data_IF_969660830524
#
_entry.id   IF_969660830524
#
_cell.length_a   1.000
_cell.length_b   1.000
_cell.length_c   1.000
_cell.angle_alpha   90.00
_cell.angle_beta   90.00
_cell.angle_gamma   90.00
#
_symmetry.space_group_name_H-M   'P 1'
#
loop_
_entity.id
_entity.type
_entity.pdbx_description
1 polymer ?
#
# COMPACT_ATOMS: atom_id res chain seq x y z
N UNK A 1 28.62 13.97 1.18
CA UNK A 1 27.21 14.03 0.36
C UNK A 1 26.14 13.14 0.98
N UNK A 2 25.04 13.27 1.66
CA UNK A 2 24.16 12.87 1.73
C UNK A 2 23.51 11.63 1.21
N UNK A 3 23.98 10.41 0.84
CA UNK A 3 23.37 9.10 -0.57
C UNK A 3 21.59 9.00 -0.01
N UNK A 4 20.97 10.08 0.41
CA UNK A 4 19.75 9.59 0.58
C UNK A 4 18.63 8.34 -0.32
N UNK A 5 18.31 7.70 0.03
CA UNK A 5 17.70 6.36 -0.73
C UNK A 5 16.66 7.41 -1.58
N UNK A 6 16.70 6.95 -2.71
CA UNK A 6 15.71 7.11 -3.75
C UNK A 6 14.86 6.33 -4.09
N UNK A 7 13.36 6.30 -3.47
CA UNK A 7 12.23 5.32 -3.20
C UNK A 7 11.24 5.89 -4.09
N UNK A 8 10.88 5.42 -5.48
CA UNK A 8 9.44 5.54 -5.67
C UNK A 8 8.07 4.47 -5.75
N UNK A 9 7.42 5.08 -5.10
CA UNK A 9 6.25 4.47 -4.55
C UNK A 9 4.80 4.92 -5.53
N UNK A 10 4.64 3.63 -6.31
CA UNK A 10 3.18 3.72 -7.00
C UNK A 10 2.27 2.81 -6.86
N UNK A 11 0.97 3.19 -6.28
CA UNK A 11 -0.18 1.92 -5.90
C UNK A 11 -1.28 2.48 -7.07
N UNK A 12 -1.90 1.38 -7.60
CA UNK A 12 -2.55 1.06 -8.14
C UNK A 12 -4.17 0.46 -7.62
N UNK A 13 -5.27 0.75 -7.44
CA UNK A 13 -6.70 0.36 -6.80
C UNK A 13 -7.58 -0.25 -7.58
N UNK A 14 -8.15 -1.34 -7.30
CA UNK A 14 -9.34 -1.91 -7.76
C UNK A 14 -10.96 -2.05 -7.60
N UNK A 15 -11.49 -1.74 -7.39
CA UNK A 15 -12.61 -1.86 -6.76
C UNK A 15 -13.35 -3.90 -7.43
N UNK A 16 -13.71 -4.52 -6.64
CA UNK A 16 -13.89 -5.74 -6.42
C UNK A 16 -15.35 -5.65 -6.23
N UNK A 17 -16.25 -5.89 -7.37
CA UNK A 17 -17.72 -6.37 -7.24
C UNK A 17 -18.55 -6.84 -6.21
N UNK A 18 -17.86 -7.76 -7.04
CA UNK A 18 -18.22 -9.70 -6.74
C UNK A 18 -17.50 -10.00 -4.96
N UNK A 19 -17.42 -8.81 -4.28
CA UNK A 19 -17.03 -9.19 -3.20
C UNK A 19 -17.38 -8.27 -2.23
N UNK A 20 -18.28 -7.12 -2.50
CA UNK A 20 -18.45 -6.15 -2.26
C UNK A 20 -20.13 -6.04 -2.06
N UNK A 21 -20.58 -5.57 -1.08
CA UNK A 21 -22.10 -5.59 -0.81
C UNK A 21 -22.49 -3.96 -0.41
N UNK A 22 -22.95 -3.21 -1.65
CA UNK A 22 -22.95 -1.86 -1.09
C UNK A 22 -24.63 -1.69 -0.14
N UNK A 23 -25.47 -2.21 -0.38
CA UNK A 23 -26.55 -2.69 0.78
C UNK A 23 -26.35 -2.64 2.20
N UNK A 24 -25.39 -3.63 1.95
CA UNK A 24 -24.22 -3.73 3.48
C UNK A 24 -23.49 -2.46 4.24
N UNK A 25 -23.18 -1.25 3.17
CA UNK A 25 -21.98 -1.06 3.29
C UNK A 25 -20.89 -1.40 3.13
N UNK A 26 -20.48 -2.65 2.56
CA UNK A 26 -19.22 -3.45 2.77
C UNK A 26 -18.42 -3.46 0.99
N UNK A 27 -17.28 -2.35 1.04
CA UNK A 27 -16.70 -2.06 -0.11
C UNK A 27 -15.22 -2.78 0.39
N UNK A 28 -15.04 -3.68 -1.20
CA UNK A 28 -13.80 -4.60 -0.97
C UNK A 28 -13.03 -3.78 -2.28
N UNK A 29 -11.49 -3.84 -2.06
CA UNK A 29 -10.72 -3.41 -2.85
C UNK A 29 -9.10 -3.93 -3.16
N UNK A 30 -8.58 -4.22 -4.21
CA UNK A 30 -7.30 -4.96 -4.46
C UNK A 30 -6.72 -3.75 -5.09
N UNK A 31 -5.10 -3.77 -4.02
CA UNK A 31 -4.17 -2.63 -4.46
C UNK A 31 -3.13 -3.37 -5.06
N UNK A 32 -2.34 -2.78 -5.81
CA UNK A 32 -1.25 -2.96 -6.28
C UNK A 32 -0.23 -1.86 -6.38
N UNK A 33 0.98 -2.40 -5.26
CA UNK A 33 1.86 -1.53 -4.93
C UNK A 33 3.07 -1.88 -5.94
N UNK A 34 3.72 -1.04 -6.64
CA UNK A 34 5.21 -1.26 -7.34
C UNK A 34 6.06 -0.20 -6.39
N UNK A 35 7.05 -0.80 -5.96
CA UNK A 35 8.21 0.15 -5.58
C UNK A 35 9.41 -0.08 -6.36
N UNK A 36 9.54 1.11 -6.52
CA UNK A 36 11.00 1.13 -7.56
C UNK A 36 12.36 2.19 -6.36
N UNK A 37 13.61 1.56 -6.70
CA UNK A 37 14.68 1.85 -6.32
C UNK A 37 15.51 2.56 -7.14
N UNK A 38 15.08 4.16 -7.34
CA UNK A 38 16.08 4.92 -8.04
C UNK A 38 17.32 5.39 -7.68
N UNK A 39 17.98 4.65 -6.09
CA UNK A 39 19.16 5.20 -6.14
C UNK A 39 19.99 4.31 -6.09
N UNK A 40 21.58 4.61 -5.80
CA UNK A 40 22.43 3.87 -5.92
C UNK A 40 23.39 2.73 -4.91
N UNK A 41 21.91 2.67 -3.85
CA UNK A 41 22.45 1.78 -3.06
C UNK A 41 21.43 1.05 -3.18
N UNK A 42 21.09 -0.06 -2.15
CA UNK A 42 20.54 -1.55 -2.01
C UNK A 42 19.41 -1.04 -0.81
N UNK A 43 17.68 -1.10 -1.29
CA UNK A 43 16.89 -0.82 -0.22
C UNK A 43 16.50 -2.16 0.28
N UNK A 44 15.95 -2.13 1.81
CA UNK A 44 14.73 -3.13 2.18
C UNK A 44 13.44 -2.78 2.72
N UNK A 45 12.54 -3.27 2.37
CA UNK A 45 11.55 -3.19 2.89
C UNK A 45 11.16 -3.71 4.39
N UNK A 46 10.89 -3.04 5.30
CA UNK A 46 11.14 -3.58 6.75
C UNK A 46 9.61 -3.99 7.22
N UNK A 47 8.72 -2.59 7.01
CA UNK A 47 7.63 -2.96 7.66
C UNK A 47 6.67 -1.82 6.65
N UNK A 48 5.23 -2.01 6.23
CA UNK A 48 4.36 -1.05 6.14
C UNK A 48 3.35 -0.69 7.17
N UNK A 49 2.94 0.26 6.72
CA UNK A 49 1.52 1.07 7.79
C UNK A 49 0.70 1.89 7.21
N UNK A 50 -0.12 1.50 7.24
CA UNK A 50 -1.73 2.03 6.24
C UNK A 50 -2.30 3.08 6.87
N UNK A 51 -2.34 4.62 6.58
CA UNK A 51 -3.41 5.21 7.38
C UNK A 51 -4.70 4.64 6.75
N UNK A 52 -5.89 4.45 7.10
CA UNK A 52 -7.42 4.08 6.24
C UNK A 52 -8.06 5.29 6.51
N UNK A 53 -8.61 5.95 5.70
CA UNK A 53 -9.26 7.18 6.09
C UNK A 53 -10.78 6.41 4.84
N UNK A 54 -12.25 6.34 6.23
CA UNK A 54 -13.18 6.06 5.02
C UNK A 54 -14.49 7.23 4.55
N UNK A 55 -15.58 7.03 4.13
CA UNK A 55 -16.29 8.03 3.51
C UNK A 55 -16.94 9.15 4.60
N UNK A 56 -16.98 8.50 6.11
CA UNK A 56 -16.99 9.34 7.04
C UNK A 56 -15.57 10.22 7.64
N UNK A 57 -14.63 10.06 7.30
CA UNK A 57 -13.28 10.81 8.07
C UNK A 57 -13.09 9.96 9.06
N UNK A 58 -13.32 8.44 9.34
CA UNK A 58 -12.84 7.47 10.53
C UNK A 58 -11.70 7.03 9.79
N UNK A 59 -10.81 7.32 10.68
CA UNK A 59 -9.12 6.43 10.18
C UNK A 59 -9.22 5.45 11.03
N UNK A 60 -8.47 4.04 10.13
CA UNK A 60 -7.92 2.75 10.63
C UNK A 60 -6.46 2.61 10.08
N UNK A 61 -5.88 2.46 11.35
CA UNK A 61 -4.58 2.07 10.90
C UNK A 61 -4.01 0.48 11.07
N UNK A 62 -3.47 0.18 10.00
CA UNK A 62 -3.24 -1.22 9.95
C UNK A 62 -1.36 -1.40 9.67
N UNK A 63 -0.44 -2.07 10.02
CA UNK A 63 0.60 -1.88 10.43
C UNK A 63 1.17 -3.33 10.47
N UNK A 64 2.08 -3.70 9.77
CA UNK A 64 2.69 -5.27 9.58
C UNK A 64 4.20 -5.33 9.53
N UNK A 65 4.83 -6.11 9.16
CA UNK A 65 6.28 -6.05 9.26
C UNK A 65 6.65 -7.03 7.78
N UNK A 66 6.91 -6.19 6.72
CA UNK A 66 7.35 -6.79 5.37
C UNK A 66 5.71 -6.61 4.20
N UNK A 67 6.03 -6.90 3.56
CA UNK A 67 4.85 -7.01 2.45
C UNK A 67 4.51 -8.71 2.35
N UNK A 68 3.28 -9.11 2.42
CA UNK A 68 2.55 -10.62 1.87
C UNK A 68 3.93 -11.41 2.95
N UNK A 69 4.32 -10.89 4.20
CA UNK A 69 5.07 -11.84 5.25
C UNK A 69 6.77 -12.13 4.63
N UNK A 70 7.21 -10.98 3.57
CA UNK A 70 8.84 -11.57 3.06
C UNK A 70 9.18 -9.56 3.56
N UNK A 71 10.24 -9.65 3.50
CA UNK A 71 10.86 -8.03 3.48
C UNK A 71 11.79 -8.43 2.29
N UNK A 72 11.72 -7.80 0.86
CA UNK A 72 12.50 -7.72 -0.13
C UNK A 72 13.48 -6.88 0.20
N UNK A 73 14.51 -7.51 -0.88
CA UNK A 73 15.75 -6.44 -1.16
C UNK A 73 15.16 -6.29 -2.31
N UNK A 74 15.49 -4.52 -2.30
CA UNK A 74 15.41 -3.93 -4.04
C UNK A 74 16.79 -3.67 -4.00
N UNK A 75 17.35 -4.11 -5.38
CA UNK A 75 18.64 -3.68 -6.05
C UNK A 75 18.72 -2.15 -6.82
N UNK A 76 19.71 -1.41 -6.74
CA UNK A 76 19.68 -0.35 -7.33
C UNK A 76 18.86 0.15 -8.86
N UNK A 77 17.82 0.69 -9.17
CA UNK A 77 17.48 0.58 -10.22
C UNK A 77 16.59 -0.59 -10.82
N UNK A 78 15.88 -1.49 -9.88
CA UNK A 78 15.26 -2.11 -9.86
C UNK A 78 14.01 -1.78 -9.26
N UNK A 79 13.20 -2.59 -9.36
CA UNK A 79 11.77 -2.67 -8.97
C UNK A 79 10.86 -4.06 -8.43
N UNK A 80 10.09 -3.80 -7.38
CA UNK A 80 9.45 -4.94 -7.20
C UNK A 80 7.62 -4.53 -6.99
N UNK A 81 6.62 -5.83 -7.78
CA UNK A 81 5.71 -5.12 -7.52
C UNK A 81 4.69 -6.38 -6.48
N UNK A 82 4.01 -6.08 -5.48
CA UNK A 82 3.05 -7.11 -4.66
C UNK A 82 1.91 -6.63 -4.84
N UNK A 83 0.92 -7.68 -5.20
CA UNK A 83 -0.38 -7.74 -4.72
C UNK A 83 -0.80 -7.78 -3.60
N UNK A 84 -1.47 -6.74 -3.41
CA UNK A 84 -2.30 -6.76 -1.51
C UNK A 84 -3.57 -6.81 -1.77
N UNK A 85 -4.28 -7.83 -0.97
CA UNK A 85 -5.57 -7.64 -1.06
C UNK A 85 -6.34 -6.71 0.20
N UNK A 86 -6.76 -5.62 0.49
CA UNK A 86 -7.40 -5.15 1.82
C UNK A 86 -9.03 -5.05 1.70
N UNK A 87 -9.66 -5.85 2.39
CA UNK A 87 -10.79 -5.90 2.97
C UNK A 87 -11.40 -4.49 3.55
N UNK A 88 -11.68 -3.72 2.87
CA UNK A 88 -12.52 -2.30 3.94
C UNK A 88 -13.81 -2.81 4.37
N UNK A 89 -14.23 -2.59 5.82
CA UNK A 89 -15.59 -2.79 5.55
C UNK A 89 -16.64 -1.97 5.80
N UNK A 90 -15.97 -0.65 5.43
CA UNK A 90 -17.28 0.51 5.23
C UNK A 90 -16.90 1.45 3.76
N UNK A 91 -17.66 2.35 3.81
CA UNK A 91 -17.74 3.25 2.80
C UNK A 91 -16.64 4.50 2.30
N UNK A 92 -15.61 4.44 1.38
CA UNK A 92 -14.67 5.29 1.16
C UNK A 92 -14.94 6.76 0.74
N UNK A 93 -14.15 7.54 0.91
CA UNK A 93 -13.76 9.18 0.65
C UNK A 93 -12.65 8.76 0.27
N UNK A 94 -11.79 9.44 -1.14
CA UNK A 94 -10.51 9.21 -1.86
C UNK A 94 -9.87 9.26 -0.79
N UNK A 95 -8.62 7.72 -0.53
CA UNK A 95 -7.42 7.86 0.47
C UNK A 95 -6.42 8.87 -0.17
N UNK A 96 -6.32 9.49 0.97
CA UNK A 96 -4.89 10.23 0.64
C UNK A 96 -3.67 8.90 1.13
N UNK A 97 -3.06 8.17 0.79
CA UNK A 97 -2.18 7.64 1.10
C UNK A 97 -0.88 8.10 1.67
N UNK A 98 -0.73 8.48 2.58
CA UNK A 98 0.15 9.01 3.36
C UNK A 98 1.59 7.89 3.63
N UNK A 99 2.48 8.01 3.01
CA UNK A 99 3.59 6.81 3.59
C UNK A 99 3.89 7.96 4.26
N UNK A 100 4.78 7.70 5.79
CA UNK A 100 5.43 8.60 6.81
C UNK A 100 7.32 7.85 6.30
#
# INVERSE_FOLDING_TARGET
>A
MINSPRVCIQVQSVYIEAQSSPDDERYVFAYTVTIRNLGRAPVQLLGRYWLITNGHGRETEVQGEGVVGVQPHIAPEKSTSTPAALLLKRRWAPCRVTTK
#
